data_IF_853928928251
#
_entry.id   IF_853928928251
#
_cell.length_a   1.000
_cell.length_b   1.000
_cell.length_c   1.000
_cell.angle_alpha   90.00
_cell.angle_beta   90.00
_cell.angle_gamma   90.00
#
_symmetry.space_group_name_H-M   'P 1'
#
loop_
_entity.id
_entity.type
_entity.pdbx_description
1 polymer ?
#
# COMPACT_ATOMS: atom_id res chain seq x y z
N UNK A 1 0.85 11.81 -33.36
CA UNK A 1 0.50 12.46 -32.10
C UNK A 1 -0.67 11.51 -31.66
N UNK A 2 -1.35 11.02 -29.81
CA UNK A 2 -2.56 10.23 -29.42
C UNK A 2 -2.72 11.29 -28.39
N UNK A 3 -4.42 11.84 -28.54
CA UNK A 3 -5.02 13.23 -28.10
C UNK A 3 -4.04 14.12 -27.45
N UNK A 4 -2.94 14.92 -28.35
CA UNK A 4 -2.16 16.04 -28.38
C UNK A 4 -0.68 15.54 -27.65
N UNK A 5 -0.44 14.45 -27.49
CA UNK A 5 0.84 13.53 -26.98
C UNK A 5 1.48 13.14 -27.74
N UNK A 6 3.03 13.11 -27.59
CA UNK A 6 3.65 12.47 -28.38
C UNK A 6 3.81 11.23 -28.39
N UNK A 7 4.17 9.98 -29.23
CA UNK A 7 4.10 8.19 -28.55
C UNK A 7 5.40 8.72 -27.82
N UNK A 8 6.17 8.97 -28.17
CA UNK A 8 7.53 9.38 -27.10
C UNK A 8 6.82 9.75 -25.57
N UNK A 9 6.62 10.67 -25.25
CA UNK A 9 5.81 11.01 -24.20
C UNK A 9 5.35 10.22 -23.26
N UNK A 10 3.97 9.37 -24.21
CA UNK A 10 3.10 8.51 -23.56
C UNK A 10 3.91 7.25 -23.09
N UNK A 11 5.24 6.48 -24.11
CA UNK A 11 6.04 5.75 -23.67
C UNK A 11 6.89 6.28 -22.53
N UNK A 12 7.46 7.46 -22.13
CA UNK A 12 7.56 7.71 -20.92
C UNK A 12 7.54 7.38 -19.65
N UNK A 13 5.67 8.07 -20.05
CA UNK A 13 5.26 7.64 -18.98
C UNK A 13 4.85 6.18 -18.45
N UNK A 14 4.37 5.58 -19.51
CA UNK A 14 4.57 3.98 -19.46
C UNK A 14 5.69 3.59 -18.66
N UNK A 15 6.71 4.02 -19.35
CA UNK A 15 7.62 3.49 -18.39
C UNK A 15 8.06 4.22 -17.03
N UNK A 16 7.68 5.06 -17.06
CA UNK A 16 7.69 5.64 -15.33
C UNK A 16 6.93 5.01 -14.66
N UNK A 17 5.68 4.47 -15.08
CA UNK A 17 4.24 3.90 -14.80
C UNK A 17 5.63 1.99 -14.28
N UNK A 18 6.00 1.79 -14.74
CA UNK A 18 6.95 0.32 -14.53
C UNK A 18 7.77 0.46 -13.61
N UNK A 19 8.62 1.32 -13.46
CA UNK A 19 8.85 1.96 -12.24
C UNK A 19 8.32 2.36 -10.72
N UNK A 20 6.81 2.96 -11.44
CA UNK A 20 5.96 3.22 -10.19
C UNK A 20 5.20 1.89 -9.62
N UNK A 21 4.94 1.28 -10.64
CA UNK A 21 4.54 0.00 -10.37
C UNK A 21 5.38 -1.17 -9.58
N UNK A 22 6.72 -1.23 -9.78
CA UNK A 22 7.77 -1.55 -9.17
C UNK A 22 7.91 -1.53 -7.87
N UNK A 23 7.95 -0.18 -7.62
CA UNK A 23 8.24 0.50 -6.08
C UNK A 23 7.05 0.43 -5.55
N UNK A 24 5.83 0.54 -5.90
CA UNK A 24 4.43 0.22 -5.44
C UNK A 24 4.23 -1.03 -4.90
N UNK A 25 4.89 -2.13 -5.45
CA UNK A 25 4.61 -3.40 -5.11
C UNK A 25 5.78 -3.79 -3.96
N UNK A 26 7.28 -3.10 -4.35
CA UNK A 26 8.05 -3.16 -3.19
C UNK A 26 8.24 -3.02 -1.75
N UNK A 27 7.73 -1.41 -1.88
CA UNK A 27 7.42 -0.49 -0.61
C UNK A 27 5.88 0.23 -0.31
N UNK A 28 4.99 0.45 -1.25
CA UNK A 28 3.81 0.70 -1.30
C UNK A 28 3.72 2.36 -1.49
N UNK A 29 4.85 2.41 -2.07
CA UNK A 29 5.16 4.02 -2.65
C UNK A 29 4.73 4.30 -4.22
N UNK A 30 3.82 4.39 -5.02
CA UNK A 30 4.11 4.41 -6.33
C UNK A 30 3.66 5.32 -6.82
N UNK A 31 3.49 6.54 -5.99
CA UNK A 31 3.20 7.91 -6.67
C UNK A 31 4.68 8.56 -6.03
N UNK A 32 5.65 8.25 -5.33
CA UNK A 32 6.81 8.87 -5.40
C UNK A 32 7.35 8.94 -6.71
N UNK A 33 7.85 8.06 -7.81
CA UNK A 33 7.89 7.88 -8.53
C UNK A 33 6.82 8.25 -10.07
N UNK A 34 5.81 8.17 -10.23
CA UNK A 34 4.70 8.35 -10.83
C UNK A 34 4.54 10.30 -10.91
N UNK A 35 4.13 10.19 -9.89
CA UNK A 35 3.91 11.69 -10.05
C UNK A 35 4.81 12.61 -10.58
N UNK A 36 5.95 12.98 -9.78
CA UNK A 36 6.74 14.14 -10.52
C UNK A 36 7.39 13.52 -12.31
N UNK A 37 7.07 12.09 -12.42
CA UNK A 37 7.17 11.81 -14.07
C UNK A 37 6.12 12.77 -14.64
N UNK A 38 5.09 13.12 -13.88
CA UNK A 38 4.10 13.70 -14.92
C UNK A 38 4.22 15.32 -14.71
N UNK A 39 4.42 15.60 -13.58
CA UNK A 39 5.10 17.26 -13.37
C UNK A 39 6.27 17.19 -14.47
N UNK A 40 7.40 16.41 -14.48
CA UNK A 40 8.51 16.87 -15.32
C UNK A 40 7.84 16.99 -16.91
N UNK A 41 7.02 16.25 -17.24
CA UNK A 41 6.38 16.69 -18.47
C UNK A 41 5.08 17.90 -18.58
N UNK A 42 5.48 18.96 -17.76
CA UNK A 42 4.40 20.57 -17.42
C UNK A 42 2.67 20.21 -17.60
N UNK A 43 2.55 18.63 -16.73
CA UNK A 43 1.74 18.59 -16.36
C UNK A 43 0.93 19.03 -15.42
N UNK A 44 -0.02 20.16 -15.07
CA UNK A 44 -0.72 20.72 -13.96
C UNK A 44 -0.71 20.02 -12.64
N UNK A 45 -0.46 20.19 -11.22
CA UNK A 45 0.00 19.67 -9.96
C UNK A 45 -1.70 18.84 -9.75
N UNK A 46 -2.92 19.25 -10.07
CA UNK A 46 -3.52 18.79 -9.90
C UNK A 46 -4.36 17.01 -10.99
N UNK A 47 -3.93 18.13 -12.05
CA UNK A 47 -4.31 17.05 -13.13
C UNK A 47 -3.17 15.70 -12.99
N UNK A 48 -2.25 16.49 -12.77
CA UNK A 48 -0.85 14.86 -12.58
C UNK A 48 -1.61 14.59 -11.54
N UNK A 49 -1.87 14.68 -10.52
CA UNK A 49 -2.12 13.82 -9.24
C UNK A 49 -3.86 13.01 -9.54
N UNK A 50 -4.73 13.98 -10.07
CA UNK A 50 -5.53 12.56 -10.55
C UNK A 50 -5.42 11.73 -11.18
N UNK A 51 -4.78 12.17 -12.56
CA UNK A 51 -4.15 11.15 -13.72
C UNK A 51 -3.15 10.11 -12.87
N UNK A 52 -2.40 10.27 -12.06
CA UNK A 52 -2.00 9.25 -11.23
C UNK A 52 -2.66 8.61 -10.55
N UNK A 53 -3.61 8.85 -9.95
CA UNK A 53 -4.73 7.91 -8.90
C UNK A 53 -5.09 7.38 -9.74
N UNK A 54 -5.86 7.36 -10.70
CA UNK A 54 -6.22 6.65 -11.77
C UNK A 54 -5.21 5.83 -12.26
N UNK A 55 -4.16 6.42 -12.30
CA UNK A 55 -2.93 5.52 -13.26
C UNK A 55 -2.49 4.24 -12.14
N UNK A 56 -2.30 4.48 -10.91
CA UNK A 56 -2.01 3.71 -10.55
C UNK A 56 -2.55 2.65 -9.92
N UNK A 57 -3.87 2.73 -10.02
CA UNK A 57 -5.13 1.23 -9.81
C UNK A 57 -4.24 0.43 -10.82
N UNK A 58 -3.44 0.74 -11.41
CA UNK A 58 -2.58 -0.96 -11.91
C UNK A 58 -2.51 -1.65 -11.19
N UNK A 59 -1.57 -1.23 -10.23
CA UNK A 59 -0.54 -2.00 -9.24
C UNK A 59 -1.77 -2.58 -8.35
N UNK A 60 -3.10 -1.98 -8.15
CA UNK A 60 -3.84 -2.70 -7.00
C UNK A 60 -4.30 -4.14 -7.18
N UNK A 61 -4.71 -4.25 -8.95
CA UNK A 61 -5.32 -5.49 -9.50
C UNK A 61 -4.94 -6.83 -8.91
N UNK A 62 -3.95 -6.81 -8.85
CA UNK A 62 -3.16 -8.50 -8.12
C UNK A 62 -2.90 -8.15 -6.65
N UNK A 63 -3.08 -7.25 -5.92
CA UNK A 63 -2.52 -7.00 -4.75
C UNK A 63 -3.99 -7.48 -3.77
N UNK A 64 -4.75 -6.73 -4.41
CA UNK A 64 -6.69 -7.28 -4.05
C UNK A 64 -7.17 -8.49 -3.86
N UNK A 65 -6.52 -9.03 -5.15
CA UNK A 65 -6.77 -10.49 -5.33
C UNK A 65 -6.02 -11.36 -4.09
N UNK A 66 -4.85 -11.30 -4.09
CA UNK A 66 -4.09 -11.43 -2.76
C UNK A 66 -4.41 -11.42 -1.54
N UNK A 67 -5.16 -10.71 -1.24
CA UNK A 67 -5.60 -10.27 0.10
C UNK A 67 -6.84 -10.52 0.54
N UNK A 68 -7.86 -11.39 -0.33
CA UNK A 68 -8.79 -12.10 -0.33
C UNK A 68 -8.73 -13.59 0.40
N UNK A 69 -7.17 -13.97 0.04
CA UNK A 69 -7.05 -15.37 0.78
C UNK A 69 -6.86 -15.08 2.28
N UNK A 70 -5.87 -13.85 2.46
CA UNK A 70 -5.24 -13.53 3.74
C UNK A 70 -6.69 -13.02 5.23
N UNK A 71 -7.82 -12.74 4.19
CA UNK A 71 -8.46 -12.22 5.10
C UNK A 71 -9.72 -13.39 5.37
N UNK A 72 -9.49 -14.39 5.07
CA UNK A 72 -10.18 -15.54 4.77
C UNK A 72 -11.16 -15.62 6.41
N UNK A 73 -12.51 -15.15 7.09
CA UNK A 73 -13.11 -15.64 8.07
C UNK A 73 -13.06 -13.72 9.17
N UNK A 74 -12.41 -12.83 8.44
CA UNK A 74 -12.69 -11.64 8.69
C UNK A 74 -12.86 -11.04 7.97
N UNK A 75 -14.11 -11.28 7.28
CA UNK A 75 -15.09 -9.76 6.48
C UNK A 75 -15.53 -8.85 6.52
N UNK A 76 -16.23 -9.16 7.93
CA UNK A 76 -16.51 -7.63 8.50
C UNK A 76 -15.31 -6.78 9.31
N UNK A 77 -14.59 -7.39 9.21
CA UNK A 77 -13.49 -6.08 9.51
C UNK A 77 -13.04 -5.73 8.21
N UNK A 78 -12.69 -6.50 7.38
CA UNK A 78 -11.84 -6.28 5.85
C UNK A 78 -13.13 -5.26 5.31
N UNK A 79 -14.73 -5.25 5.45
CA UNK A 79 -15.41 -4.69 5.15
C UNK A 79 -15.25 -3.44 5.60
N UNK A 80 -15.30 -3.22 7.10
CA UNK A 80 -15.36 -1.28 7.91
C UNK A 80 -14.07 -1.01 7.05
N UNK A 81 -13.40 -1.66 7.44
CA UNK A 81 -11.84 -0.95 6.74
C UNK A 81 -12.10 -0.35 5.34
N UNK A 82 -12.50 -1.04 4.64
CA UNK A 82 -12.48 -0.53 3.01
C UNK A 82 -13.43 0.47 3.36
N UNK A 83 -14.59 0.61 3.69
CA UNK A 83 -15.15 1.29 3.82
C UNK A 83 -15.20 2.80 4.65
N UNK A 84 -14.19 2.90 5.54
CA UNK A 84 -13.09 3.86 5.80
C UNK A 84 -12.31 4.44 4.67
N UNK A 85 -11.76 3.30 3.99
CA UNK A 85 -10.86 3.65 2.83
C UNK A 85 -11.56 4.74 1.49
N UNK A 86 -12.92 3.77 1.28
CA UNK A 86 -13.63 4.64 0.21
C UNK A 86 -14.26 5.67 0.77
N UNK A 87 -14.16 6.01 2.20
CA UNK A 87 -15.16 7.73 2.41
C UNK A 87 -13.83 8.10 2.68
N UNK A 88 -13.28 8.01 2.99
CA UNK A 88 -11.62 8.84 3.22
C UNK A 88 -11.10 9.13 1.73
N UNK A 89 -11.26 8.35 1.02
CA UNK A 89 -11.16 8.52 -0.36
C UNK A 89 -11.55 9.61 -1.01
N UNK A 90 -12.94 9.09 -0.65
CA UNK A 90 -14.09 10.91 -1.45
C UNK A 90 -13.70 12.05 -0.74
N UNK A 91 -13.47 11.71 0.54
CA UNK A 91 -13.54 13.20 1.48
C UNK A 91 -12.19 13.82 0.62
N UNK A 92 -11.19 12.68 0.87
CA UNK A 92 -9.49 13.90 0.17
C UNK A 92 -9.68 14.09 -1.24
N UNK A 93 -10.18 13.32 -2.14
CA UNK A 93 -10.27 13.97 -3.55
C UNK A 93 -11.09 15.32 -3.76
N UNK A 94 -12.53 15.17 -3.16
CA UNK A 94 -13.23 16.14 -2.64
C UNK A 94 -12.17 17.56 -2.08
N UNK A 95 -11.43 17.38 -1.44
CA UNK A 95 -10.40 18.17 -0.22
C UNK A 95 -9.47 18.80 -1.86
N UNK A 96 -9.21 18.24 -2.21
CA UNK A 96 -8.12 18.63 -3.46
C UNK A 96 -8.92 19.28 -4.15
N UNK A 97 -10.48 19.00 -4.71
CA UNK A 97 -10.59 19.88 -5.81
C UNK A 97 -11.10 20.86 -5.29
N UNK A 98 -11.51 21.18 -3.85
CA UNK A 98 -12.61 22.41 -3.24
C UNK A 98 -10.99 22.95 -3.08
N UNK A 99 -9.82 22.97 -2.87
CA UNK A 99 -8.86 23.92 -2.04
C UNK A 99 -8.17 24.44 -3.19
N UNK A 100 -7.88 25.56 -3.28
CA UNK A 100 -6.94 26.33 -4.24
C UNK A 100 -5.68 25.71 -4.80
N UNK A 101 -5.87 25.31 -6.03
CA UNK A 101 -4.02 24.61 -6.25
C UNK A 101 -2.66 25.08 -6.04
N UNK A 102 -2.84 26.35 -5.88
CA UNK A 102 -1.81 26.49 -4.91
C UNK A 102 -1.61 26.67 -3.70
N UNK A 103 -2.83 25.94 -2.51
CA UNK A 103 -2.31 25.11 -1.74
C UNK A 103 -2.25 23.74 -1.13
N UNK A 104 -2.30 23.90 -3.31
CA UNK A 104 -1.71 21.72 -3.26
C UNK A 104 0.01 21.91 -3.47
N UNK A 105 0.15 22.91 -4.02
CA UNK A 105 1.44 23.01 -4.50
C UNK A 105 2.48 23.23 -3.54
N UNK A 106 1.77 23.88 -2.22
CA UNK A 106 2.53 24.14 -1.40
C UNK A 106 2.96 23.18 -0.28
N UNK A 107 1.63 22.06 -0.09
CA UNK A 107 1.49 21.14 0.97
C UNK A 107 2.06 19.73 0.29
N UNK A 108 2.40 20.09 -0.95
CA UNK A 108 2.75 18.59 -1.53
C UNK A 108 4.60 18.38 -0.91
N UNK A 109 5.08 19.20 -0.96
CA UNK A 109 6.66 18.93 -0.76
C UNK A 109 6.69 18.36 0.90
N UNK A 110 6.30 19.41 1.71
CA UNK A 110 5.88 18.58 3.21
C UNK A 110 5.34 16.64 3.25
N UNK A 111 4.38 16.56 2.15
CA UNK A 111 3.34 15.56 2.51
C UNK A 111 4.63 14.58 1.86
N UNK A 112 5.26 15.10 0.85
CA UNK A 112 6.67 14.16 -0.27
C UNK A 112 7.83 13.75 1.03
N UNK A 113 8.03 14.38 1.86
CA UNK A 113 8.98 14.60 2.73
C UNK A 113 8.45 13.57 4.00
N UNK A 114 7.11 13.58 4.51
CA UNK A 114 6.63 13.03 5.25
C UNK A 114 6.68 11.31 5.19
N UNK A 115 6.31 11.38 3.48
CA UNK A 115 5.29 9.91 2.97
C UNK A 115 7.31 9.68 2.55
N UNK A 116 8.33 9.68 2.17
CA UNK A 116 10.15 9.32 2.12
C UNK A 116 10.59 9.58 3.52
N UNK A 117 9.96 10.16 4.64
CA UNK A 117 10.27 9.63 5.99
C UNK A 117 10.24 8.63 6.46
N UNK A 118 8.44 8.11 6.02
CA UNK A 118 8.06 6.99 6.89
C UNK A 118 8.37 5.91 6.25
N UNK A 119 8.82 6.01 5.06
CA UNK A 119 9.50 4.79 4.15
C UNK A 119 10.75 4.47 4.46
N UNK A 120 11.94 5.47 4.98
CA UNK A 120 13.11 5.45 5.56
C UNK A 120 12.93 4.77 7.10
N UNK A 121 12.10 5.19 7.67
CA UNK A 121 11.55 4.57 8.98
C UNK A 121 11.59 2.86 8.79
N UNK A 122 10.87 2.33 7.96
CA UNK A 122 11.23 1.14 7.54
C UNK A 122 9.54 0.08 7.71
N UNK A 123 8.61 0.91 8.42
CA UNK A 123 7.96 -0.10 9.24
C UNK A 123 7.40 -1.49 8.38
N UNK A 124 7.12 -1.65 7.06
CA UNK A 124 7.55 -3.05 6.52
C UNK A 124 8.24 -3.72 6.88
N UNK A 125 9.48 -3.42 6.88
CA UNK A 125 11.00 -4.10 7.22
C UNK A 125 11.06 -4.59 8.75
N UNK A 126 10.13 -4.12 9.82
CA UNK A 126 10.00 -4.06 11.11
C UNK A 126 8.69 -5.18 11.94
N UNK A 127 7.94 -4.40 10.47
CA UNK A 127 6.53 -6.14 11.06
C UNK A 127 7.15 -7.46 10.56
N UNK A 128 7.26 -6.95 9.05
CA UNK A 128 8.13 -8.37 8.53
C UNK A 128 9.16 -9.45 9.35
N UNK A 129 9.70 -8.75 9.95
CA UNK A 129 11.29 -8.79 10.87
C UNK A 129 10.46 -9.49 12.62
N UNK A 130 9.33 -8.67 12.98
CA UNK A 130 8.48 -9.37 14.71
C UNK A 130 7.99 -10.30 13.85
N UNK A 131 7.53 -10.45 12.49
CA UNK A 131 6.62 -11.43 12.45
C UNK A 131 7.65 -12.59 11.94
N UNK A 132 8.57 -12.47 11.48
CA UNK A 132 9.58 -13.99 11.24
C UNK A 132 10.07 -14.54 12.82
N UNK A 133 10.45 -13.24 13.75
CA UNK A 133 10.72 -13.70 14.94
C UNK A 133 10.21 -14.70 15.41
N UNK A 134 8.42 -13.96 15.44
CA UNK A 134 7.39 -14.91 15.65
C UNK A 134 7.49 -16.04 16.12
N UNK A 135 7.53 -16.35 14.20
CA UNK A 135 7.11 -17.82 13.93
C UNK A 135 8.90 -18.70 14.39
N UNK A 136 9.74 -18.08 14.10
CA UNK A 136 11.25 -18.66 14.44
C UNK A 136 11.07 -19.13 16.51
N UNK A 137 10.78 -18.46 16.99
CA UNK A 137 10.12 -18.43 18.48
C UNK A 137 8.71 -19.39 18.67
N UNK A 138 7.58 -19.78 17.51
CA UNK A 138 7.10 -20.66 17.60
C UNK A 138 7.46 -22.12 17.19
N UNK A 139 8.15 -22.04 16.22
CA UNK A 139 8.74 -23.12 15.53
C UNK A 139 9.96 -24.00 16.81
N UNK A 140 10.71 -23.46 17.34
CA UNK A 140 11.38 -23.61 18.09
C UNK A 140 10.91 -23.96 19.72
N UNK A 141 9.70 -23.80 20.20
CA UNK A 141 9.35 -24.02 21.62
C UNK A 141 8.36 -25.30 21.07
N UNK A 142 8.03 -25.68 19.53
CA UNK A 142 7.22 -27.02 18.73
C UNK A 142 8.24 -28.08 19.15
N UNK A 143 9.68 -27.53 18.44
CA UNK A 143 10.47 -28.56 18.76
C UNK A 143 10.80 -28.75 20.27
N UNK A 144 10.96 -27.94 20.83
CA UNK A 144 10.96 -28.54 22.48
C UNK A 144 10.20 -28.99 22.97
N UNK A 145 8.73 -28.98 22.70
CA UNK A 145 7.48 -29.94 23.05
C UNK A 145 7.77 -31.18 22.34
N UNK A 146 8.08 -31.06 21.09
CA UNK A 146 8.13 -32.84 20.45
C UNK A 146 9.21 -33.35 21.02
N UNK A 147 10.66 -33.00 21.49
CA UNK A 147 11.94 -33.05 22.04
C UNK A 147 11.62 -34.18 23.28
N UNK A 148 10.69 -33.12 23.82
CA UNK A 148 10.41 -33.71 25.52
C UNK A 148 9.13 -34.45 25.57
N UNK A 149 8.10 -34.41 24.13
CA UNK A 149 7.76 -36.28 24.12
C UNK A 149 7.93 -37.15 23.88
N UNK A 150 9.07 -36.94 22.90
CA UNK A 150 10.16 -38.29 22.51
C UNK A 150 10.69 -38.87 24.06
N UNK A 151 10.93 -37.82 24.78
CA UNK A 151 12.22 -38.36 26.42
C UNK A 151 11.04 -38.88 26.92
N UNK A 152 9.84 -38.55 26.74
CA UNK A 152 8.22 -39.44 27.91
C UNK A 152 7.61 -40.25 27.22
N UNK A 153 7.95 -40.89 25.62
CA UNK A 153 6.88 -41.46 25.06
C UNK A 153 7.65 -42.94 25.49
N UNK A 154 6.94 -43.64 26.28
CA UNK A 154 6.80 -45.00 26.34
C UNK A 154 5.99 -45.75 25.50
N UNK A 155 5.73 -46.93 24.67
CA UNK A 155 4.88 -47.12 23.62
C UNK A 155 3.29 -47.45 24.09
N UNK A 156 2.73 -46.50 24.43
CA UNK A 156 1.12 -46.93 24.91
C UNK A 156 0.80 -45.89 24.55
N UNK A 157 -0.82 -45.42 23.70
CA UNK A 157 -1.30 -44.70 23.52
C UNK A 157 -1.32 -43.65 22.71
N UNK A 158 -1.47 -43.97 21.15
CA UNK A 158 -1.65 -42.93 20.31
C UNK A 158 -3.36 -42.52 20.24
N UNK A 159 -3.33 -41.70 20.62
CA UNK A 159 -4.75 -41.01 20.41
C UNK A 159 -4.66 -39.73 19.77
N UNK A 160 -5.52 -40.04 18.81
CA UNK A 160 -5.29 -38.43 17.30
C UNK A 160 -5.43 -37.50 18.45
N UNK A 161 -5.37 -36.28 18.47
CA UNK A 161 -5.24 -35.12 19.13
C UNK A 161 -4.94 -34.35 17.46
N UNK A 162 -6.16 -34.13 16.79
CA UNK A 162 -5.65 -32.70 15.70
C UNK A 162 -5.37 -31.26 16.28
N UNK A 163 -4.41 -30.79 17.01
CA UNK A 163 -4.47 -29.34 17.29
C UNK A 163 -5.66 -28.42 16.68
N UNK A 164 -6.49 -28.41 17.38
CA UNK A 164 -7.24 -27.10 16.97
C UNK A 164 -6.85 -25.98 16.79
N UNK A 165 -6.92 -25.57 15.55
CA UNK A 165 -6.04 -24.01 15.02
C UNK A 165 -7.55 -23.16 15.57
N UNK A 166 -7.23 -22.93 16.62
CA UNK A 166 -7.93 -21.87 17.18
C UNK A 166 -8.22 -20.87 16.28
N UNK A 167 -9.03 -20.90 15.33
CA UNK A 167 -9.11 -19.48 14.46
C UNK A 167 -10.09 -18.67 15.67
N UNK A 168 -9.44 -17.60 16.63
CA UNK A 168 -9.85 -16.63 17.41
C UNK A 168 -10.18 -15.48 16.23
N UNK A 169 -11.72 -15.82 16.45
CA UNK A 169 -12.33 -14.44 15.94
C UNK A 169 -12.31 -13.47 16.86
N UNK A 170 -11.05 -12.19 16.32
CA UNK A 170 -10.88 -11.41 17.62
C UNK A 170 -11.74 -10.41 17.08
N UNK A 171 -12.97 -9.97 18.46
CA UNK A 171 -13.85 -8.92 18.26
C UNK A 171 -13.39 -7.70 17.99
N UNK A 172 -13.95 -6.92 17.04
CA UNK A 172 -13.76 -5.73 16.43
C UNK A 172 -13.86 -4.70 17.90
N UNK A 173 -14.67 -5.05 18.94
CA UNK A 173 -14.23 -3.96 20.20
C UNK A 173 -13.03 -3.87 20.80
N UNK A 174 -11.73 -4.71 20.43
CA UNK A 174 -10.50 -4.70 20.70
C UNK A 174 -9.68 -3.58 20.26
N UNK A 175 -10.11 -3.13 18.76
CA UNK A 175 -9.45 -1.76 18.29
C UNK A 175 -9.27 -1.10 18.62
N UNK A 176 -8.36 -0.30 19.32
CA UNK A 176 -8.50 1.09 20.12
C UNK A 176 -8.52 1.99 19.06
N UNK A 177 -9.33 3.01 19.70
CA UNK A 177 -10.08 4.29 18.84
C UNK A 177 -9.35 4.84 18.22
N UNK A 178 -7.79 4.99 18.67
CA UNK A 178 -6.60 5.80 17.76
C UNK A 178 -6.81 5.25 16.50
N UNK A 179 -6.75 4.18 16.32
CA UNK A 179 -6.63 3.27 15.06
C UNK A 179 -7.85 4.10 14.11
N UNK A 180 -8.52 3.56 14.73
CA UNK A 180 -9.62 4.00 13.53
C UNK A 180 -9.34 5.14 13.17
N UNK A 181 -9.03 6.41 14.34
CA UNK A 181 -8.66 8.08 13.34
C UNK A 181 -7.35 7.91 12.72
N UNK A 182 -6.70 7.42 13.10
CA UNK A 182 -5.36 7.16 12.27
C UNK A 182 -5.71 6.76 11.18
N UNK A 183 -6.38 5.45 10.66
CA UNK A 183 -6.65 5.08 9.70
C UNK A 183 -7.34 5.87 8.52
N UNK A 184 -8.40 6.64 9.16
CA UNK A 184 -9.39 7.34 8.60
C UNK A 184 -8.84 8.56 8.39
N UNK A 185 -7.01 9.11 8.81
CA UNK A 185 -6.97 10.16 8.49
C UNK A 185 -5.87 9.69 6.87
N UNK A 186 -5.49 8.30 7.29
CA UNK A 186 -4.50 8.08 6.21
C UNK A 186 -5.07 7.39 4.81
N UNK A 187 -6.40 7.51 4.88
CA UNK A 187 -7.49 7.10 3.90
C UNK A 187 -7.95 8.95 3.48
N UNK A 188 -8.15 9.51 3.76
CA UNK A 188 -8.47 11.00 3.67
C UNK A 188 -6.87 11.24 2.91
N UNK A 189 -6.09 11.32 3.40
CA UNK A 189 -4.65 11.61 2.70
C UNK A 189 -4.51 10.74 1.89
N UNK A 190 -4.61 9.50 1.58
CA UNK A 190 -4.56 8.69 0.57
C UNK A 190 -5.53 9.12 -0.72
N UNK A 191 -6.90 9.79 -0.88
CA UNK A 191 -7.39 10.59 -1.31
C UNK A 191 -7.14 11.39 -1.94
N UNK A 192 -6.34 12.62 -0.86
CA UNK A 192 -6.00 13.74 -1.58
C UNK A 192 -4.93 13.94 -2.51
N UNK A 193 -3.10 13.19 -1.76
CA UNK A 193 -2.29 12.96 -2.78
C UNK A 193 -1.64 11.19 -2.28
N UNK A 194 -1.80 10.37 -1.41
CA UNK A 194 -1.43 9.26 -1.75
C UNK A 194 0.11 8.68 -1.70
N UNK A 195 1.04 9.55 -1.68
CA UNK A 195 2.43 9.33 -1.99
C UNK A 195 2.53 8.47 -0.49
N UNK A 196 3.00 7.42 -0.66
CA UNK A 196 3.24 6.68 0.81
C UNK A 196 2.23 6.33 1.84
N UNK A 197 0.86 6.74 1.08
CA UNK A 197 -0.24 6.58 2.39
C UNK A 197 -0.28 4.87 2.56
N UNK A 198 0.22 3.81 2.12
CA UNK A 198 0.20 2.40 2.17
C UNK A 198 1.25 2.09 3.05
N UNK A 199 2.14 2.58 3.18
CA UNK A 199 3.28 2.62 4.35
C UNK A 199 2.98 3.65 5.82
N UNK A 200 2.18 4.54 5.50
CA UNK A 200 1.40 4.71 6.88
C UNK A 200 0.88 4.15 7.53
N UNK A 201 -0.60 3.99 6.68
CA UNK A 201 -1.53 2.55 7.33
C UNK A 201 -0.88 1.60 7.72
N UNK A 202 -0.05 1.12 7.18
CA UNK A 202 0.71 -0.34 7.85
C UNK A 202 1.60 0.03 9.21
N UNK A 203 1.94 1.28 9.49
CA UNK A 203 2.59 1.65 10.15
C UNK A 203 1.54 1.63 11.65
N UNK A 204 0.55 2.51 11.50
CA UNK A 204 -0.59 2.55 12.13
C UNK A 204 -1.39 0.76 13.07
N UNK A 205 -1.43 0.25 11.76
CA UNK A 205 -1.83 -0.74 12.00
C UNK A 205 -0.81 -2.10 12.91
N UNK A 206 0.32 -1.85 12.50
CA UNK A 206 1.67 -2.63 12.99
C UNK A 206 1.75 -2.36 14.62
N UNK A 207 1.32 -1.01 14.76
CA UNK A 207 1.50 -0.29 16.01
C UNK A 207 0.76 -0.74 16.68
N UNK A 208 -0.52 -0.84 16.48
CA UNK A 208 -1.82 -1.66 16.95
C UNK A 208 -2.01 -2.91 17.21
N UNK A 209 -0.67 -3.79 16.86
CA UNK A 209 -0.64 -4.90 16.89
C UNK A 209 -2.19 -5.91 15.87
N UNK A 210 -3.12 -4.82 15.25
CA UNK A 210 -3.89 -6.13 15.04
C UNK A 210 -4.05 -7.33 14.22
N UNK A 211 -2.70 -7.88 13.94
CA UNK A 211 -2.59 -9.14 13.67
C UNK A 211 -0.88 -9.51 13.31
N UNK A 212 -0.55 -10.43 12.38
CA UNK A 212 0.06 -10.95 12.04
C UNK A 212 0.34 -9.98 10.23
N UNK A 213 1.73 -9.88 9.98
CA UNK A 213 2.05 -8.94 9.09
C UNK A 213 0.99 -9.53 8.03
N UNK A 214 0.86 -10.32 7.27
CA UNK A 214 0.04 -10.67 6.13
C UNK A 214 -1.09 -10.15 6.36
N UNK A 215 -1.72 -10.22 7.76
CA UNK A 215 -3.47 -9.94 7.57
C UNK A 215 -3.41 -8.23 7.21
N UNK A 216 -2.65 -7.47 7.98
CA UNK A 216 -2.21 -6.21 8.46
C UNK A 216 -1.69 -5.95 6.96
N UNK A 217 -0.98 -6.23 6.46
CA UNK A 217 -0.32 -6.05 4.65
C UNK A 217 -1.97 -6.46 3.73
N UNK A 218 -2.52 -7.08 4.08
CA UNK A 218 -3.54 -7.18 3.00
C UNK A 218 -4.59 -6.52 3.30
N UNK A 219 -5.08 -5.91 4.67
CA UNK A 219 -5.92 -4.75 5.08
C UNK A 219 -5.60 -3.33 4.70
N UNK A 220 -4.09 -2.78 4.21
CA UNK A 220 -3.57 -2.03 3.98
C UNK A 220 -3.59 -2.06 2.64
N UNK A 221 -3.61 -3.04 2.30
CA UNK A 221 -4.25 -3.05 0.28
C UNK A 221 -5.64 -3.00 0.02
N UNK A 222 -6.61 -3.27 0.83
CA UNK A 222 -7.88 -3.01 0.20
C UNK A 222 -8.10 -1.52 1.20
N UNK A 223 -7.86 -1.07 1.85
CA UNK A 223 -7.86 0.13 2.62
C UNK A 223 -7.47 1.27 1.54
N UNK A 224 -6.62 1.00 0.79
CA UNK A 224 -5.86 2.18 -0.28
C UNK A 224 -6.17 1.65 -1.55
N UNK A 225 -6.69 0.76 -1.94
CA UNK A 225 -7.33 0.59 -3.10
C UNK A 225 -8.59 1.27 -2.88
N UNK A 226 -9.73 0.79 -1.95
CA UNK A 226 -10.86 1.27 -1.59
C UNK A 226 -10.99 3.13 -1.58
N UNK A 227 -9.74 3.39 -0.91
CA UNK A 227 -9.11 4.82 -1.19
C UNK A 227 -8.96 5.37 -2.72
N UNK A 228 -8.17 4.96 -3.42
CA UNK A 228 -7.58 5.29 -5.07
C UNK A 228 -9.03 5.17 -5.53
N UNK A 229 -9.78 3.98 -5.52
CA UNK A 229 -10.89 4.09 -6.50
C UNK A 229 -11.64 4.65 -6.22
N UNK A 230 -12.17 4.71 -4.79
CA UNK A 230 -12.99 5.82 -5.16
C UNK A 230 -12.66 7.73 -5.27
N UNK A 231 -12.00 7.96 -4.83
CA UNK A 231 -10.95 9.20 -5.36
C UNK A 231 -10.74 9.47 -6.59
N UNK A 232 -10.62 8.01 -7.46
CA UNK A 232 -10.12 8.00 -9.30
C UNK A 232 -11.72 8.08 -10.01
N UNK A 233 -13.23 7.38 -8.92
CA UNK A 233 -14.86 8.15 -9.56
C UNK A 233 -14.65 9.27 -9.38
N UNK A 234 -14.71 9.97 -8.29
CA UNK A 234 -14.37 12.08 -7.91
C UNK A 234 -13.82 12.21 -9.57
N UNK A 235 -12.13 11.95 -9.56
CA UNK A 235 -12.08 12.72 -10.53
C UNK A 235 -11.95 12.66 -11.86
N UNK A 236 -12.55 11.37 -12.00
CA UNK A 236 -13.31 10.94 -13.06
C UNK A 236 -14.79 11.98 -13.71
N UNK A 237 -15.58 11.96 -12.61
CA UNK A 237 -16.94 12.59 -12.88
C UNK A 237 -16.79 14.11 -12.54
N UNK A 238 -15.49 14.62 -12.12
CA UNK A 238 -14.60 15.91 -12.12
C UNK A 238 -14.32 16.39 -13.57
N UNK A 239 -13.90 15.53 -14.35
CA UNK A 239 -13.50 15.71 -15.65
C UNK A 239 -12.03 15.95 -15.77
N UNK A 240 -11.18 15.90 -14.15
CA UNK A 240 -9.58 16.63 -14.15
C UNK A 240 -8.86 15.11 -14.32
N UNK A 241 -9.20 14.14 -15.31
CA UNK A 241 -8.24 13.29 -15.85
C UNK A 241 -7.92 13.13 -16.83
N UNK A 242 -6.84 13.53 -16.89
CA UNK A 242 -5.86 13.29 -17.94
C UNK A 242 -5.33 11.66 -18.65
N UNK A 243 -6.65 11.46 -19.67
CA UNK A 243 -6.78 9.86 -20.32
C UNK A 243 -5.84 9.82 -20.79
N UNK A 244 -5.44 9.80 -21.68
CA UNK A 244 -3.84 9.67 -22.39
C UNK A 244 -2.79 9.30 -20.92
N UNK A 245 -2.44 9.67 -20.28
CA UNK A 245 -1.55 9.65 -19.28
C UNK A 245 -1.82 8.73 -18.40
N UNK A 246 -2.99 9.25 -17.80
CA UNK A 246 -3.76 8.14 -17.13
C UNK A 246 -3.66 6.59 -17.51
N UNK A 247 -3.91 6.19 -18.81
CA UNK A 247 -4.16 4.85 -19.32
C UNK A 247 -2.60 4.78 -19.72
N UNK A 248 -1.78 5.17 -20.16
CA UNK A 248 -0.31 4.71 -20.44
C UNK A 248 0.54 4.29 -18.72
N UNK A 249 0.13 5.34 -17.59
CA UNK A 249 0.59 4.81 -16.56
C UNK A 249 -0.44 3.94 -15.79
N UNK A 250 -1.52 3.19 -16.14
CA UNK A 250 -1.67 2.71 -15.96
C UNK A 250 -1.07 1.16 -16.21
N UNK A 251 -1.10 1.04 -17.88
CA UNK A 251 -0.09 -0.05 -18.44
C UNK A 251 1.27 -0.45 -17.81
N UNK A 252 1.80 0.49 -17.61
CA UNK A 252 3.01 0.99 -17.05
C UNK A 252 3.31 0.37 -15.65
N UNK A 253 1.87 0.48 -14.54
CA UNK A 253 2.22 0.50 -13.20
C UNK A 253 1.69 -1.05 -13.47
N UNK A 254 1.00 -1.71 -14.27
CA UNK A 254 0.18 -2.80 -13.99
C UNK A 254 1.41 -4.04 -14.59
N UNK A 255 2.12 -3.72 -15.52
CA UNK A 255 3.36 -4.56 -16.05
C UNK A 255 4.43 -4.36 -14.94
N UNK A 256 4.86 -3.19 -14.40
CA UNK A 256 5.92 -3.04 -13.14
C UNK A 256 5.34 -3.65 -12.30
N UNK A 257 4.24 -3.94 -11.76
CA UNK A 257 3.65 -4.63 -10.42
C UNK A 257 3.42 -6.08 -10.73
N UNK A 258 3.47 -6.67 -11.92
CA UNK A 258 3.14 -7.92 -12.51
C UNK A 258 4.64 -8.67 -12.39
N UNK A 259 6.28 -7.85 -12.85
CA UNK A 259 7.48 -8.24 -12.65
C UNK A 259 8.12 -7.95 -11.20
N UNK A 260 7.71 -7.69 -10.48
CA UNK A 260 8.08 -6.93 -9.46
C UNK A 260 8.21 -8.22 -8.29
N UNK A 261 6.90 -9.24 -8.46
CA UNK A 261 7.05 -10.55 -7.28
C UNK A 261 8.77 -11.51 -7.36
N UNK A 262 8.72 -11.58 -8.78
CA UNK A 262 10.64 -12.50 -8.90
C UNK A 262 11.96 -11.33 -8.69
N UNK A 263 11.84 -10.26 -9.07
CA UNK A 263 12.91 -9.21 -9.10
C UNK A 263 12.89 -9.03 -7.68
N UNK A 264 11.79 -8.87 -6.83
CA UNK A 264 11.87 -8.35 -4.85
C UNK A 264 12.49 -9.26 -4.26
N UNK A 265 12.06 -10.72 -4.88
CA UNK A 265 13.07 -12.10 -4.26
C UNK A 265 14.63 -11.80 -3.98
N UNK A 266 14.98 -11.17 -5.46
CA UNK A 266 16.29 -11.41 -5.72
C UNK A 266 16.74 -10.00 -5.21
N UNK A 267 16.07 -9.15 -4.96
CA UNK A 267 17.26 -7.06 -4.92
C UNK A 267 16.73 -7.26 -3.46
N UNK A 268 17.58 -7.25 -2.60
CA UNK A 268 17.18 -6.48 -0.92
C UNK A 268 16.37 -5.68 -0.91
N UNK A 269 15.24 -5.39 -0.24
CA UNK A 269 14.28 -4.56 0.37
C UNK A 269 15.22 -3.23 0.40
N UNK A 270 16.17 -3.22 0.75
CA UNK A 270 17.13 -1.74 1.60
C UNK A 270 17.59 -1.01 0.06
N UNK A 271 17.55 -1.47 -1.10
CA UNK A 271 18.04 -0.93 -2.31
C UNK A 271 16.92 -0.45 -2.79
N UNK A 272 15.68 -0.87 -2.65
CA UNK A 272 14.28 -0.24 -2.96
C UNK A 272 13.84 0.73 -2.45
N UNK A 273 13.86 0.58 -1.17
CA UNK A 273 14.03 1.81 -0.24
C UNK A 273 14.44 3.02 -0.29
N UNK A 274 15.84 3.07 -0.85
CA UNK A 274 16.83 3.98 -0.77
C UNK A 274 16.70 4.95 -2.05
N UNK A 275 16.51 3.98 -3.09
CA UNK A 275 16.06 4.50 -4.67
C UNK A 275 14.48 5.35 -4.37
N UNK A 276 13.52 4.63 -3.34
CA UNK A 276 12.24 5.52 -3.40
C UNK A 276 12.66 6.47 -2.25
N UNK A 277 13.36 6.61 -1.79
CA UNK A 277 13.14 7.97 -0.55
C UNK A 277 14.51 8.48 -1.34
N UNK A 278 15.63 8.42 -1.94
CA UNK A 278 16.17 9.93 -2.80
C UNK A 278 15.55 9.84 -4.15
N UNK A 279 14.57 9.39 -4.51
CA UNK A 279 13.53 10.02 -5.39
C UNK A 279 12.75 10.92 -4.81
N UNK A 280 12.03 10.89 -3.51
CA UNK A 280 11.04 11.76 -2.93
C UNK A 280 12.20 12.94 -2.37
N UNK A 281 13.44 12.58 -2.14
CA UNK A 281 14.18 14.05 -1.38
C UNK A 281 14.54 14.38 -2.34
N UNK A 282 14.72 14.75 -3.62
CA UNK A 282 15.16 14.94 -5.03
C UNK A 282 14.00 15.73 -5.14
N UNK A 283 12.63 15.44 -4.99
CA UNK A 283 11.30 16.21 -5.25
C UNK A 283 11.32 17.24 -4.60
N UNK A 284 11.56 16.80 -3.27
CA UNK A 284 11.29 18.11 -2.19
C UNK A 284 12.02 19.36 -2.41
N UNK A 285 13.25 19.11 -3.41
CA UNK A 285 14.31 20.40 -3.06
C UNK A 285 14.22 21.30 -4.40
N UNK A 286 13.57 20.70 -5.51
CA UNK A 286 13.31 21.34 -6.34
C UNK A 286 11.85 22.28 -6.30
#
# INVERSE_FOLDING_TARGET
MIAGYSILTLLVVALAGVGAGFVGYAVGASSLISYPALLALGVPPVIANASNTVGVLGTGFGGVLGARKELHGKHLRAAIYVTIGVVGGILGALLLLGLDPKVFEFVVPPLIALSSAAIALNPRGRAEAKQAAADAQAQAARLELEGSRQAVANPTKQRNQHPLVHTQTEPLSEDPWWVWLGVSCCAVYSGYFGAGAGTLVLAVLDAAGIGPFHQVNALKTLIGWGANMSASVVFIVRGVVDWPLAIAMCVGCFAGSYIAPPITRKVPARIMRIAAVIAGIALTID
#
